data_IF_295979230711
#
_entry.id   IF_295979230711
#
_cell.length_a   1.000
_cell.length_b   1.000
_cell.length_c   1.000
_cell.angle_alpha   90.00
_cell.angle_beta   90.00
_cell.angle_gamma   90.00
#
_symmetry.space_group_name_H-M   'P 1'
#
loop_
_entity.id
_entity.type
_entity.pdbx_description
1 polymer ?
#
# COMPACT_ATOMS: atom_id res chain seq x y z
N UNK A 1 -1.75 -24.04 19.91
CA UNK A 1 -2.05 -23.06 18.86
C UNK A 1 -0.66 -22.11 19.60
N UNK A 2 -0.03 -21.85 18.35
CA UNK A 2 1.16 -21.28 18.54
C UNK A 2 0.11 -19.72 18.40
N UNK A 3 0.98 -18.98 19.98
CA UNK A 3 0.20 -17.95 19.92
C UNK A 3 0.88 -16.21 18.91
N UNK A 4 -0.35 -16.31 18.34
CA UNK A 4 0.06 -14.68 17.74
C UNK A 4 0.32 -13.71 17.66
N UNK A 5 1.72 -13.28 17.50
CA UNK A 5 2.15 -11.77 17.77
C UNK A 5 1.63 -10.92 17.83
N UNK A 6 2.07 -10.48 18.95
CA UNK A 6 1.21 -8.54 19.48
C UNK A 6 0.51 -7.85 18.09
N UNK A 7 -0.51 -7.70 17.75
CA UNK A 7 -0.65 -7.11 16.19
C UNK A 7 -0.52 -5.46 17.38
N UNK A 8 0.00 -4.43 16.81
CA UNK A 8 -0.31 -3.25 16.84
C UNK A 8 -1.76 -2.49 16.44
N UNK A 9 -2.60 -3.00 16.70
CA UNK A 9 -3.97 -2.40 15.91
C UNK A 9 -4.31 -0.97 15.22
N UNK A 10 -3.62 -0.14 16.35
CA UNK A 10 -3.45 1.48 16.00
C UNK A 10 -2.19 1.56 14.89
N UNK A 11 -1.28 0.69 14.74
CA UNK A 11 -0.21 0.89 13.82
C UNK A 11 -1.00 0.54 12.28
N UNK A 12 -1.56 -0.63 12.87
CA UNK A 12 -2.61 -0.95 11.16
C UNK A 12 -3.54 0.30 10.57
N UNK A 13 -4.19 0.72 11.44
CA UNK A 13 -5.26 1.86 10.96
C UNK A 13 -4.31 3.34 10.75
N UNK A 14 -3.31 3.46 11.37
CA UNK A 14 -2.20 4.80 10.76
C UNK A 14 -1.52 4.58 9.21
N UNK A 15 -1.21 3.54 9.36
CA UNK A 15 -0.51 2.84 8.45
C UNK A 15 -1.64 2.58 6.91
N UNK A 16 -3.17 2.64 7.30
CA UNK A 16 -3.74 2.58 6.21
C UNK A 16 -4.52 4.10 5.63
N UNK A 17 -4.47 4.80 6.84
CA UNK A 17 -4.58 6.03 6.79
C UNK A 17 -3.47 6.79 5.81
N UNK A 18 -2.58 6.67 5.92
CA UNK A 18 -1.23 6.58 5.33
C UNK A 18 -1.27 6.62 3.86
N UNK A 19 -2.01 5.06 3.62
CA UNK A 19 -2.03 4.42 2.19
C UNK A 19 -2.79 5.39 1.75
N UNK A 20 -3.58 5.65 2.29
CA UNK A 20 -5.08 6.76 1.65
C UNK A 20 -4.67 8.07 1.29
N UNK A 21 -3.56 8.36 1.55
CA UNK A 21 -3.06 9.79 1.55
C UNK A 21 -3.77 10.94 2.23
N UNK A 22 -4.06 10.21 3.43
CA UNK A 22 -4.78 11.23 4.10
C UNK A 22 -4.21 11.27 6.09
N UNK A 23 -2.43 11.83 5.38
CA UNK A 23 -2.06 12.08 6.18
C UNK A 23 -2.27 13.19 7.58
N UNK A 24 -3.04 13.80 7.22
CA UNK A 24 -3.67 14.56 8.34
C UNK A 24 -4.24 14.06 9.42
N UNK A 25 -5.31 13.30 8.88
CA UNK A 25 -5.99 12.30 9.44
C UNK A 25 -5.06 11.56 10.33
N UNK A 26 -3.94 10.63 9.38
CA UNK A 26 -3.23 9.78 10.29
C UNK A 26 -2.57 10.48 11.18
N UNK A 27 -2.01 12.07 10.98
CA UNK A 27 -1.31 12.42 12.87
C UNK A 27 -2.23 12.77 13.75
N UNK A 28 -3.39 12.71 13.20
CA UNK A 28 -3.95 13.44 14.36
C UNK A 28 -4.87 11.83 15.10
N UNK A 29 -4.62 11.09 14.39
CA UNK A 29 -5.32 9.47 15.29
C UNK A 29 -3.78 9.08 16.01
N UNK A 30 -2.84 9.03 15.17
CA UNK A 30 -1.19 8.92 16.19
C UNK A 30 -1.42 9.97 17.23
N UNK A 31 -1.44 10.98 17.03
CA UNK A 31 -1.51 11.97 18.41
C UNK A 31 -3.02 11.53 19.45
N UNK A 32 -3.61 11.31 19.11
CA UNK A 32 -4.74 10.60 20.34
C UNK A 32 -4.21 9.50 20.73
N UNK A 33 -4.06 8.54 19.79
CA UNK A 33 -3.07 7.18 19.89
C UNK A 33 -1.98 7.14 21.31
N UNK A 34 -1.16 8.20 21.34
CA UNK A 34 -0.28 8.60 22.24
C UNK A 34 -0.40 9.64 23.32
N UNK A 35 -1.34 10.20 23.50
CA UNK A 35 -1.54 10.87 24.05
C UNK A 35 -3.18 9.94 25.29
N UNK A 36 -3.81 9.00 24.72
CA UNK A 36 -4.03 8.06 25.34
C UNK A 36 -3.07 7.00 25.90
N UNK A 37 -2.21 6.83 25.89
CA UNK A 37 -0.87 5.44 26.40
C UNK A 37 -1.33 4.34 25.69
N UNK A 38 -1.69 4.32 24.55
CA UNK A 38 -2.67 2.92 24.17
C UNK A 38 -1.96 2.58 22.51
N UNK A 39 -0.33 3.44 22.52
CA UNK A 39 1.02 3.67 21.31
C UNK A 39 1.56 2.58 21.96
N UNK A 40 1.74 1.54 20.76
CA UNK A 40 2.68 -0.03 20.83
C UNK A 40 3.84 0.51 20.40
N UNK A 41 4.47 -0.50 20.21
CA UNK A 41 6.24 0.20 19.44
C UNK A 41 5.92 0.48 18.38
N UNK A 42 5.45 -0.10 17.43
CA UNK A 42 5.05 0.19 15.81
C UNK A 42 4.72 1.87 15.66
N UNK A 43 3.20 1.87 16.47
CA UNK A 43 2.50 3.17 16.44
C UNK A 43 3.61 4.36 16.92
N UNK A 44 4.69 4.05 17.91
CA UNK A 44 5.79 4.83 18.12
C UNK A 44 6.92 5.15 17.02
N UNK A 45 7.36 3.98 16.29
CA UNK A 45 7.82 4.18 15.23
C UNK A 45 7.34 4.69 13.55
N UNK A 46 6.39 4.62 13.64
CA UNK A 46 5.43 5.47 12.86
C UNK A 46 5.48 6.81 13.06
N UNK A 47 5.52 7.23 14.27
CA UNK A 47 5.22 8.46 15.00
C UNK A 47 7.12 9.16 14.25
N UNK A 48 8.03 8.31 14.84
CA UNK A 48 9.49 9.06 14.37
C UNK A 48 9.41 8.69 12.81
N UNK A 49 8.93 7.88 12.33
CA UNK A 49 9.25 7.80 10.59
C UNK A 49 8.40 9.12 10.18
N UNK A 50 7.02 9.49 10.43
CA UNK A 50 6.56 10.91 10.56
C UNK A 50 6.98 12.10 10.40
N UNK A 51 7.90 11.78 11.52
CA UNK A 51 8.05 13.15 12.09
C UNK A 51 9.73 13.11 11.39
N UNK A 52 10.62 12.89 10.77
CA UNK A 52 11.47 12.90 9.70
C UNK A 52 11.49 12.82 7.98
N UNK A 53 10.03 12.19 7.62
CA UNK A 53 9.18 11.97 6.33
C UNK A 53 9.30 13.38 5.94
N UNK A 54 10.82 13.52 4.79
CA UNK A 54 10.37 14.83 3.97
C UNK A 54 8.38 14.76 3.39
N UNK A 55 7.79 15.80 3.63
CA UNK A 55 6.67 16.32 2.40
C UNK A 55 6.60 15.64 1.56
N UNK A 56 5.70 14.73 1.05
CA UNK A 56 5.11 14.29 -0.43
C UNK A 56 5.86 13.19 -0.48
N UNK A 57 6.92 12.24 0.42
CA UNK A 57 7.55 11.04 -0.06
C UNK A 57 6.62 10.34 0.91
N UNK A 58 5.65 9.16 0.07
CA UNK A 58 4.60 8.16 0.39
C UNK A 58 5.79 7.42 1.27
N UNK A 59 6.24 6.46 2.40
CA UNK A 59 7.20 5.37 2.56
C UNK A 59 6.82 4.46 1.46
N UNK A 60 5.80 4.20 1.00
CA UNK A 60 5.40 2.92 0.53
C UNK A 60 4.71 3.17 -1.01
N UNK A 61 5.49 3.14 -1.70
CA UNK A 61 5.26 3.62 -3.47
C UNK A 61 4.51 2.39 -4.30
N UNK A 62 4.40 2.39 -5.12
CA UNK A 62 3.59 0.83 -5.95
C UNK A 62 4.61 -0.07 -6.00
N UNK A 63 5.92 -0.31 -5.44
CA UNK A 63 6.68 -1.34 -4.59
C UNK A 63 5.25 -2.28 -3.48
N UNK A 64 4.67 -1.72 -2.88
CA UNK A 64 4.01 -2.43 -1.83
C UNK A 64 2.34 -2.84 -2.34
N UNK A 65 1.69 -1.84 -3.18
CA UNK A 65 0.40 -2.14 -4.16
C UNK A 65 0.70 -3.04 -5.37
N UNK A 66 1.84 -3.44 -5.86
CA UNK A 66 1.66 -4.44 -6.89
C UNK A 66 0.57 -5.71 -7.24
N UNK A 67 0.74 -6.13 -6.13
CA UNK A 67 -0.69 -7.37 -5.89
C UNK A 67 -2.11 -6.51 -6.17
N UNK A 68 -2.51 -5.33 -5.57
CA UNK A 68 -3.47 -5.11 -6.50
C UNK A 68 -3.98 -4.61 -7.30
N UNK A 69 -2.49 -3.69 -7.51
CA UNK A 69 -2.72 -3.34 -9.15
C UNK A 69 -2.53 -4.18 -9.91
N UNK A 70 -2.14 -5.26 -9.90
CA UNK A 70 -1.76 -6.71 -11.15
C UNK A 70 -3.44 -7.22 -10.81
N UNK A 71 -4.48 -7.61 -9.79
CA UNK A 71 -5.33 -7.78 -9.89
C UNK A 71 -6.35 -7.23 -10.66
N UNK A 72 -6.56 -5.88 -10.19
CA UNK A 72 -6.68 -4.45 -10.83
C UNK A 72 -7.19 -4.87 -12.19
N UNK A 73 -5.56 -4.71 -12.92
CA UNK A 73 -5.17 -5.03 -14.10
C UNK A 73 -6.11 -6.11 -14.76
N UNK A 74 -6.22 -7.53 -14.54
CA UNK A 74 -6.04 -8.41 -14.74
C UNK A 74 -7.88 -8.50 -14.91
N UNK A 75 -8.30 -7.95 -14.20
CA UNK A 75 -10.04 -7.78 -14.48
C UNK A 75 -10.22 -7.48 -15.25
N UNK A 76 -9.63 -5.77 -15.64
CA UNK A 76 -9.53 -4.54 -16.66
C UNK A 76 -9.22 -5.53 -18.18
N UNK A 77 -8.47 -6.24 -17.77
CA UNK A 77 -7.51 -6.64 -19.53
C UNK A 77 -9.05 -7.88 -19.71
N UNK A 78 -9.45 -8.80 -18.81
CA UNK A 78 -10.55 -9.55 -19.05
C UNK A 78 -11.73 -9.30 -19.10
N UNK A 79 -12.00 -8.25 -18.83
CA UNK A 79 -13.21 -7.04 -19.58
C UNK A 79 -12.97 -6.51 -20.67
N UNK A 80 -11.50 -6.58 -21.83
CA UNK A 80 -11.24 -5.77 -22.80
C UNK A 80 -11.23 -4.59 -22.78
N UNK A 81 -11.10 -3.88 -21.57
CA UNK A 81 -10.58 -2.24 -21.70
C UNK A 81 -8.96 -2.53 -22.27
N UNK A 82 -9.09 -1.17 -23.34
CA UNK A 82 -7.78 -1.24 -24.09
C UNK A 82 -6.35 -0.60 -22.68
N UNK A 83 -5.45 -1.11 -23.39
CA UNK A 83 -4.07 -0.73 -22.29
C UNK A 83 -4.25 0.73 -21.69
N UNK A 84 -4.26 2.04 -22.45
CA UNK A 84 -3.86 2.91 -21.92
C UNK A 84 -5.38 3.41 -21.32
N UNK A 85 -6.32 3.07 -21.26
CA UNK A 85 -7.36 3.43 -20.63
C UNK A 85 -7.20 2.62 -19.23
N UNK A 86 -6.94 1.56 -18.77
CA UNK A 86 -6.52 0.81 -18.05
C UNK A 86 -5.59 1.72 -17.24
N UNK A 87 -4.08 2.50 -17.68
CA UNK A 87 -3.12 2.43 -17.16
C UNK A 87 -3.75 3.95 -16.70
N UNK A 88 -4.20 4.46 -17.39
CA UNK A 88 -5.04 5.84 -16.95
C UNK A 88 -5.89 5.26 -15.70
N UNK A 89 -7.04 4.39 -15.41
CA UNK A 89 -7.76 4.22 -14.84
C UNK A 89 -7.04 3.83 -12.81
N UNK A 90 -5.79 2.88 -13.15
CA UNK A 90 -5.36 2.74 -12.36
C UNK A 90 -4.56 3.98 -11.88
N UNK A 91 -3.91 4.42 -12.70
CA UNK A 91 -3.24 5.99 -12.30
C UNK A 91 -3.88 6.97 -11.58
N UNK A 92 -5.19 6.83 -11.98
CA UNK A 92 -6.25 7.41 -11.40
C UNK A 92 -6.78 7.21 -9.47
N UNK A 93 -6.39 5.97 -9.65
CA UNK A 93 -7.22 5.23 -8.42
C UNK A 93 -6.32 4.81 -7.44
N UNK A 94 -4.85 4.61 -7.76
CA UNK A 94 -4.10 4.41 -7.21
C UNK A 94 -2.54 5.82 -6.77
N UNK A 95 -3.22 6.88 -7.65
CA UNK A 95 -2.41 8.45 -7.39
C UNK A 95 -0.69 7.98 -7.72
N UNK A 96 -1.01 7.08 -9.07
CA UNK A 96 0.78 6.57 -9.01
C UNK A 96 0.83 7.49 -10.61
N UNK A 97 2.45 7.32 -11.12
CA UNK A 97 2.21 7.86 -12.05
C UNK A 97 2.49 6.11 -13.31
N UNK A 98 1.78 6.59 -14.44
CA UNK A 98 1.92 5.45 -15.32
C UNK A 98 2.97 4.31 -15.38
N UNK A 99 4.51 5.03 -15.38
CA UNK A 99 5.85 4.38 -15.35
C UNK A 99 5.54 3.19 -13.88
N UNK A 100 5.34 3.80 -12.88
CA UNK A 100 5.24 3.24 -11.38
C UNK A 100 3.95 1.66 -11.32
N UNK A 101 2.42 2.41 -12.32
CA UNK A 101 1.50 1.15 -12.21
C UNK A 101 2.42 0.29 -13.48
N UNK A 102 2.74 0.40 -14.90
CA UNK A 102 4.06 -0.86 -15.21
C UNK A 102 4.60 -1.25 -14.52
N UNK A 103 5.63 -0.62 -13.36
CA UNK A 103 6.64 -1.34 -12.93
C UNK A 103 5.99 -2.25 -11.81
N UNK A 104 4.55 -2.03 -11.44
CA UNK A 104 3.43 -2.84 -10.82
C UNK A 104 2.95 -4.11 -11.55
N UNK A 105 2.87 -3.91 -12.49
CA UNK A 105 2.06 -4.76 -13.22
C UNK A 105 2.81 -5.65 -13.86
N UNK A 106 4.23 -5.39 -13.89
CA UNK A 106 5.52 -6.45 -13.99
C UNK A 106 6.05 -7.24 -12.99
N UNK A 107 5.99 -6.60 -11.66
CA UNK A 107 6.40 -7.19 -10.67
C UNK A 107 4.87 -8.66 -10.27
N UNK A 108 3.83 -8.12 -10.77
CA UNK A 108 2.85 -8.83 -10.62
C UNK A 108 2.88 -10.36 -11.78
N UNK A 109 3.05 -9.80 -13.09
CA UNK A 109 3.01 -11.25 -14.27
C UNK A 109 4.25 -11.58 -13.42
N UNK A 110 5.67 -11.60 -13.80
CA UNK A 110 6.70 -12.00 -13.05
C UNK A 110 6.36 -13.22 -11.74
N UNK A 111 5.71 -12.58 -11.02
CA UNK A 111 5.61 -13.55 -9.91
C UNK A 111 4.18 -14.64 -9.87
N UNK A 112 3.23 -14.23 -10.91
CA UNK A 112 2.22 -15.25 -11.08
C UNK A 112 3.49 -16.14 -12.48
N UNK A 113 3.86 -15.87 -12.73
CA UNK A 113 4.80 -16.66 -13.90
C UNK A 113 5.41 -17.96 -13.28
N UNK A 114 6.31 -17.22 -11.92
CA UNK A 114 6.76 -18.51 -11.23
C UNK A 114 5.95 -19.40 -10.86
N UNK A 115 5.19 -19.10 -10.66
CA UNK A 115 3.71 -19.35 -9.54
C UNK A 115 3.00 -20.75 -10.53
N UNK A 116 3.13 -20.38 -11.88
CA UNK A 116 2.51 -21.24 -12.73
C UNK A 116 3.41 -22.43 -12.98
N UNK A 117 5.43 -21.88 -13.25
CA UNK A 117 6.05 -22.72 -13.30
C UNK A 117 6.38 -24.05 -12.45
N UNK A 118 6.27 -23.24 -11.01
CA UNK A 118 6.28 -24.32 -9.91
C UNK A 118 4.95 -25.05 -9.72
N UNK A 119 3.49 -25.21 -10.33
CA UNK A 119 2.71 -25.90 -10.37
C UNK A 119 2.88 -26.68 -11.67
N UNK A 120 3.73 -26.90 -12.61
CA UNK A 120 4.05 -28.03 -13.60
C UNK A 120 4.58 -28.65 -13.73
#
# INVERSE_FOLDING_TARGET
>A
MAKLPPIDTEAFWIRDLLHRGKRADALARLRAVIDAGRAGPEAKALAEYLATAKRGRQPFGATHLWYEIGIDNDEMRTAGVGYEERMDKLGGRFMLAKTQIETAVAKYEASMDALREEAR
#
